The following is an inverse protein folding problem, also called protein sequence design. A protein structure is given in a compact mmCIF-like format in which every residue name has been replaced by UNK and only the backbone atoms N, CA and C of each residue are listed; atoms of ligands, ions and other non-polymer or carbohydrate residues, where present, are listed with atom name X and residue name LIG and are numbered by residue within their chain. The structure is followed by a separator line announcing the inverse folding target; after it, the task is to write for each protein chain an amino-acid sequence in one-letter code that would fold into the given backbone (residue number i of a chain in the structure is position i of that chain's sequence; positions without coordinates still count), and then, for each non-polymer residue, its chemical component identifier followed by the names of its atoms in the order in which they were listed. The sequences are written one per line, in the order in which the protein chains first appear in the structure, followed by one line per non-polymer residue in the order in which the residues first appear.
data_IF_685901066501
#
_entry.id   IF_685901066501
#
_cell.length_a   1.000
_cell.length_b   1.000
_cell.length_c   1.000
_cell.angle_alpha   90.00
_cell.angle_beta   90.00
_cell.angle_gamma   90.00
#
_symmetry.space_group_name_H-M   'P 1'
#
loop_
_entity.id
_entity.type
_entity.pdbx_description
1 polymer ?
#
# COMPACT_ATOMS: atom_id res chain seq x y z
N UNK A 1 16.22 -83.41 -41.28
CA UNK A 1 16.86 -82.88 -40.04
C UNK A 1 16.77 -81.85 -40.24
N UNK A 2 16.10 -80.90 -39.60
CA UNK A 2 15.92 -79.38 -40.06
C UNK A 2 16.71 -78.87 -38.70
N UNK A 3 18.14 -78.01 -38.86
CA UNK A 3 18.39 -77.04 -38.00
C UNK A 3 17.89 -76.10 -37.96
N UNK A 4 17.40 -75.59 -37.29
CA UNK A 4 16.87 -74.26 -36.74
C UNK A 4 17.86 -73.35 -35.83
N UNK A 5 18.51 -72.66 -36.68
CA UNK A 5 19.20 -71.13 -35.97
C UNK A 5 18.61 -69.98 -35.95
N UNK A 6 17.70 -69.67 -34.47
CA UNK A 6 17.52 -68.63 -34.28
C UNK A 6 17.80 -67.57 -33.96
N UNK A 7 18.38 -66.90 -34.71
CA UNK A 7 18.68 -65.74 -34.64
C UNK A 7 17.92 -64.99 -33.29
N UNK A 8 18.65 -64.25 -32.10
CA UNK A 8 17.95 -63.67 -31.34
C UNK A 8 18.40 -62.29 -31.73
N UNK A 9 17.86 -61.12 -32.50
CA UNK A 9 17.88 -59.62 -32.18
C UNK A 9 17.64 -59.32 -30.85
N UNK A 10 18.71 -59.08 -30.13
CA UNK A 10 18.67 -57.88 -29.33
C UNK A 10 18.54 -56.60 -29.35
N UNK A 11 17.36 -55.98 -29.28
CA UNK A 11 17.11 -54.79 -29.16
C UNK A 11 17.11 -54.03 -28.11
N UNK A 12 18.81 -53.81 -28.30
CA UNK A 12 18.97 -52.50 -26.92
C UNK A 12 18.31 -50.90 -27.02
N UNK A 13 17.14 -50.89 -26.32
CA UNK A 13 16.52 -49.55 -25.80
C UNK A 13 17.62 -48.84 -25.80
N UNK A 14 18.47 -47.80 -26.14
CA UNK A 14 18.61 -46.73 -25.49
C UNK A 14 18.06 -45.70 -25.24
N UNK A 15 17.51 -45.38 -23.77
CA UNK A 15 17.25 -44.10 -23.98
C UNK A 15 17.89 -43.00 -23.61
N UNK A 16 18.30 -42.20 -24.67
CA UNK A 16 18.67 -41.17 -24.27
C UNK A 16 17.94 -40.07 -23.53
N UNK A 17 18.16 -40.53 -21.92
CA UNK A 17 17.49 -39.14 -21.29
C UNK A 17 18.31 -37.45 -22.10
N UNK A 18 17.53 -37.06 -22.30
CA UNK A 18 17.97 -35.39 -22.72
C UNK A 18 17.41 -34.78 -21.45
N UNK A 19 18.12 -34.47 -20.51
CA UNK A 19 18.57 -33.82 -19.06
C UNK A 19 18.83 -32.54 -19.91
N UNK A 20 17.64 -31.66 -19.84
CA UNK A 20 18.23 -30.08 -20.38
C UNK A 20 18.07 -29.91 -18.82
N UNK A 21 19.12 -29.51 -18.56
CA UNK A 21 19.80 -28.54 -17.92
C UNK A 21 18.91 -27.04 -17.99
N UNK A 22 17.85 -26.69 -17.55
CA UNK A 22 17.38 -25.13 -17.48
C UNK A 22 18.03 -24.75 -16.39
N UNK A 23 19.19 -24.30 -16.60
CA UNK A 23 20.33 -23.15 -16.07
C UNK A 23 19.27 -22.04 -15.88
N UNK A 24 18.28 -22.00 -14.86
CA UNK A 24 18.02 -21.04 -14.07
C UNK A 24 18.92 -20.08 -13.16
N UNK A 25 19.15 -18.70 -14.33
CA UNK A 25 20.20 -18.21 -13.78
C UNK A 25 19.51 -17.50 -12.80
N UNK A 26 20.07 -17.70 -11.27
CA UNK A 26 19.38 -17.00 -10.18
C UNK A 26 19.14 -15.13 -10.64
N UNK A 27 18.26 -14.64 -9.52
CA UNK A 27 18.06 -13.87 -10.32
C UNK A 27 19.19 -12.62 -9.13
N UNK A 28 19.74 -11.70 -9.18
CA UNK A 28 20.80 -10.98 -8.63
C UNK A 28 20.29 -9.88 -8.48
N UNK A 29 19.91 -9.13 -6.75
CA UNK A 29 19.61 -8.17 -6.89
C UNK A 29 20.89 -7.65 -6.10
N UNK A 30 21.50 -6.47 -6.65
CA UNK A 30 23.07 -5.41 -6.09
C UNK A 30 21.92 -4.04 -5.52
N UNK A 31 22.47 -3.54 -4.73
CA UNK A 31 22.09 -2.55 -4.12
C UNK A 31 23.18 -1.42 -5.15
N UNK A 32 22.18 -0.34 -5.43
CA UNK A 32 23.05 0.75 -6.21
C UNK A 32 23.54 1.88 -5.69
N UNK A 33 22.38 2.72 -4.91
CA UNK A 33 22.47 3.47 -4.04
C UNK A 33 21.91 3.77 -3.08
N UNK A 34 21.85 4.42 -1.67
CA UNK A 34 21.27 4.90 -1.04
C UNK A 34 20.98 6.53 -0.23
N UNK A 35 19.70 6.46 -0.06
CA UNK A 35 20.15 7.90 0.57
C UNK A 35 18.84 8.23 1.90
N UNK A 36 19.82 8.85 3.06
CA UNK A 36 19.18 8.87 4.42
C UNK A 36 18.16 10.27 4.07
N UNK A 37 16.64 10.17 4.30
CA UNK A 37 16.36 11.18 4.70
C UNK A 37 16.48 11.41 6.10
N UNK A 38 16.29 10.83 7.26
CA UNK A 38 16.44 11.55 8.75
C UNK A 38 16.65 10.54 9.47
N UNK A 39 16.83 10.57 10.60
CA UNK A 39 17.79 9.72 11.83
C UNK A 39 16.73 9.45 12.79
N UNK A 40 16.29 7.79 13.33
CA UNK A 40 15.66 7.49 13.91
C UNK A 40 14.43 7.08 13.35
N UNK A 41 13.15 7.03 14.14
CA UNK A 41 12.11 6.01 13.53
C UNK A 41 10.88 7.47 12.92
N UNK A 42 10.75 7.16 12.23
CA UNK A 42 9.17 8.40 11.62
C UNK A 42 9.77 8.97 10.55
N UNK A 43 11.01 8.62 10.03
CA UNK A 43 11.51 9.39 8.74
C UNK A 43 11.21 8.77 7.67
N UNK A 44 11.48 7.09 7.46
CA UNK A 44 10.66 7.06 5.99
C UNK A 44 10.00 5.59 6.78
N UNK A 45 8.52 5.60 6.34
CA UNK A 45 7.75 4.43 6.55
C UNK A 45 7.35 3.86 5.69
N UNK A 46 6.03 4.49 4.91
CA UNK A 46 5.96 4.41 3.63
C UNK A 46 6.74 5.09 2.19
N UNK A 47 6.90 3.72 1.18
CA UNK A 47 7.51 4.69 -0.07
C UNK A 47 6.17 4.46 -1.14
N UNK A 48 6.46 5.23 -1.98
CA UNK A 48 5.81 5.30 -3.54
C UNK A 48 6.84 5.58 -4.44
N UNK A 49 6.68 4.99 -5.72
CA UNK A 49 7.33 5.18 -6.62
C UNK A 49 6.58 6.31 -7.60
N UNK A 50 6.51 7.38 -7.84
CA UNK A 50 5.92 7.94 -8.80
C UNK A 50 6.50 8.28 -10.41
N UNK A 51 5.94 7.71 -10.85
CA UNK A 51 6.96 7.66 -12.39
C UNK A 51 6.98 8.79 -13.21
N UNK A 52 6.33 9.98 -13.78
CA UNK A 52 6.08 11.12 -14.05
C UNK A 52 7.26 11.59 -13.79
N UNK A 53 7.28 11.88 -12.76
CA UNK A 53 8.51 12.95 -12.05
C UNK A 53 9.68 11.94 -11.27
N UNK A 54 9.92 10.74 -11.90
CA UNK A 54 10.58 9.88 -11.40
C UNK A 54 11.36 10.02 -10.20
N UNK A 55 10.53 10.09 -8.91
CA UNK A 55 10.71 10.38 -8.32
C UNK A 55 10.48 9.04 -6.93
N UNK A 56 10.75 8.76 -5.89
CA UNK A 56 10.23 8.10 -4.53
C UNK A 56 9.93 9.46 -3.50
N UNK A 57 8.18 8.86 -3.56
CA UNK A 57 7.47 9.70 -2.34
C UNK A 57 7.40 8.90 -0.84
N UNK A 58 8.00 9.64 0.38
CA UNK A 58 8.18 8.47 1.22
C UNK A 58 7.82 9.38 2.57
N UNK A 59 6.91 9.10 3.30
CA UNK A 59 5.97 9.24 4.15
C UNK A 59 6.99 9.80 5.40
N UNK A 60 7.29 10.71 6.28
CA UNK A 60 8.02 10.91 7.20
C UNK A 60 7.06 11.32 8.37
N UNK A 61 6.31 10.59 9.13
CA UNK A 61 5.18 10.72 9.99
C UNK A 61 5.84 11.74 11.18
N UNK A 62 7.61 11.69 11.63
CA UNK A 62 8.32 12.55 12.49
C UNK A 62 8.14 14.17 12.25
N UNK A 63 8.40 14.49 10.73
CA UNK A 63 8.22 15.54 10.15
C UNK A 63 6.72 16.13 9.35
N UNK A 64 5.92 15.33 9.62
CA UNK A 64 4.53 15.66 9.02
C UNK A 64 4.60 15.92 7.56
N UNK A 65 5.98 15.12 6.76
CA UNK A 65 5.68 15.61 5.61
C UNK A 65 5.93 14.29 4.40
N UNK A 66 5.65 14.15 3.13
CA UNK A 66 5.94 13.89 2.23
C UNK A 66 7.36 14.37 1.62
N UNK A 67 8.52 13.55 1.71
CA UNK A 67 10.21 13.81 1.27
C UNK A 67 9.97 13.29 -0.36
N UNK A 68 10.15 13.94 -0.92
CA UNK A 68 10.66 13.16 -2.16
C UNK A 68 12.20 13.32 -2.78
N UNK A 69 12.31 11.85 -3.21
CA UNK A 69 13.38 11.66 -3.75
C UNK A 69 13.91 11.54 -5.32
N UNK A 70 14.27 12.11 -6.03
CA UNK A 70 14.54 12.25 -7.52
C UNK A 70 15.20 10.81 -7.61
N UNK A 71 14.95 9.99 -8.64
CA UNK A 71 15.87 8.86 -9.04
C UNK A 71 16.15 9.15 -10.70
N UNK A 72 16.10 9.64 -10.82
CA UNK A 72 15.89 10.25 -12.00
C UNK A 72 17.68 10.01 -12.80
N UNK A 73 18.67 10.17 -11.82
CA UNK A 73 20.09 8.93 -11.97
C UNK A 73 20.12 8.24 -10.59
N UNK A 74 19.72 6.57 -10.99
CA UNK A 74 19.34 6.10 -10.01
C UNK A 74 20.66 6.07 -9.05
N UNK A 75 22.02 6.35 -9.43
CA UNK A 75 22.96 6.22 -9.27
C UNK A 75 23.55 7.91 -8.18
N UNK A 76 22.90 8.35 -7.99
CA UNK A 76 23.08 10.19 -7.85
C UNK A 76 21.64 10.70 -7.04
N UNK A 77 21.03 10.00 -5.90
CA UNK A 77 19.80 10.47 -5.34
C UNK A 77 20.00 12.04 -5.64
N UNK A 78 18.96 12.17 -5.42
CA UNK A 78 18.32 13.57 -5.19
C UNK A 78 17.27 13.99 -4.05
N UNK A 79 17.09 14.82 -2.71
CA UNK A 79 16.11 15.32 -2.22
C UNK A 79 15.66 16.82 -3.29
N UNK A 80 14.45 16.29 -3.53
CA UNK A 80 13.76 17.77 -3.82
C UNK A 80 12.69 17.93 -2.96
N UNK A 81 11.61 19.64 -3.19
CA UNK A 81 11.13 19.84 -2.45
C UNK A 81 10.38 18.69 -1.59
N UNK A 82 9.93 19.15 -0.40
CA UNK A 82 8.83 17.97 -0.17
C UNK A 82 7.33 18.26 -0.26
N UNK A 83 6.34 17.76 -0.19
CA UNK A 83 4.72 18.07 -0.36
C UNK A 83 4.56 18.47 1.22
N UNK A 84 4.54 19.70 1.30
CA UNK A 84 4.08 20.57 2.53
C UNK A 84 2.11 19.79 2.88
N UNK A 85 2.48 19.22 4.02
CA UNK A 85 1.08 18.88 4.46
C UNK A 85 0.48 19.63 5.54
N UNK A 86 -0.70 19.76 5.88
CA UNK A 86 -1.52 20.60 6.63
C UNK A 86 -2.28 20.02 7.72
N UNK A 87 -1.96 20.19 9.05
CA UNK A 87 -2.90 19.25 10.03
C UNK A 87 -1.93 17.73 10.73
N UNK A 88 -2.12 17.48 11.36
CA UNK A 88 -1.54 15.86 12.04
C UNK A 88 -0.68 15.46 11.49
N UNK A 89 -0.38 13.98 11.44
CA UNK A 89 0.54 12.80 11.33
C UNK A 89 0.22 12.67 10.01
N UNK A 90 1.26 12.25 8.42
CA UNK A 90 0.91 11.50 8.14
C UNK A 90 1.69 9.95 7.71
N UNK A 91 0.31 9.60 7.49
CA UNK A 91 0.56 7.98 7.60
C UNK A 91 0.75 7.13 6.83
N UNK A 92 -0.06 7.75 5.56
CA UNK A 92 0.01 6.42 4.07
C UNK A 92 0.22 7.69 3.03
N UNK A 93 0.48 7.42 1.33
CA UNK A 93 0.64 7.36 0.35
C UNK A 93 0.29 6.81 -0.59
N UNK A 94 -0.43 7.58 -1.58
CA UNK A 94 -0.61 7.34 -2.45
C UNK A 94 -0.44 7.65 -4.26
N UNK A 95 -0.63 7.12 -5.21
CA UNK A 95 -0.16 7.68 -6.41
C UNK A 95 -1.20 7.13 -7.89
N UNK A 96 -1.90 7.99 -8.34
CA UNK A 96 -2.40 7.69 -9.60
C UNK A 96 -1.99 8.36 -10.90
N UNK A 97 -1.31 8.37 -11.70
CA UNK A 97 -0.72 9.51 -12.78
C UNK A 97 -0.13 10.39 -11.86
N UNK A 98 -0.59 11.88 -12.08
CA UNK A 98 -0.37 13.25 -11.98
C UNK A 98 -0.76 13.44 -10.22
N UNK A 99 -1.53 12.49 -9.39
CA UNK A 99 -2.86 12.24 -8.58
C UNK A 99 -1.58 12.13 -7.47
N UNK A 100 -1.77 12.68 -6.41
CA UNK A 100 -0.55 12.22 -5.40
C UNK A 100 -1.50 12.48 -4.06
N UNK A 101 -2.18 11.20 -3.39
CA UNK A 101 -2.50 11.61 -1.73
C UNK A 101 -2.28 11.04 -0.56
N UNK A 102 -2.64 11.83 0.10
CA UNK A 102 -1.61 11.82 1.81
C UNK A 102 -3.08 11.48 2.69
N UNK A 103 -3.01 10.40 3.28
CA UNK A 103 -4.05 10.14 4.48
C UNK A 103 -2.94 10.62 5.92
N UNK A 104 -4.11 11.15 6.51
CA UNK A 104 -3.23 12.26 7.74
C UNK A 104 -4.26 11.89 8.34
N UNK A 105 -3.47 11.47 9.86
CA UNK A 105 -4.12 11.13 11.23
C UNK A 105 -4.10 12.70 12.24
N UNK A 106 -5.12 12.63 12.69
CA UNK A 106 -5.02 13.61 14.29
C UNK A 106 -4.31 13.20 15.08
N UNK A 107 -3.85 14.07 16.07
CA UNK A 107 -2.96 13.81 17.38
C UNK A 107 -4.18 12.94 18.46
N UNK A 108 -5.72 13.17 18.72
CA UNK A 108 -6.40 12.26 19.06
C UNK A 108 -6.75 11.18 18.79
N UNK A 109 -7.03 10.29 19.01
CA UNK A 109 -7.43 9.05 18.61
C UNK A 109 -9.06 9.16 18.28
N UNK A 110 -10.20 9.62 18.49
CA UNK A 110 -11.14 9.83 17.84
C UNK A 110 -11.31 10.89 17.53
N UNK A 111 -10.45 11.37 17.06
CA UNK A 111 -10.39 12.95 15.93
C UNK A 111 -10.94 12.05 14.29
N UNK A 112 -11.68 12.46 13.54
CA UNK A 112 -11.51 11.73 12.11
C UNK A 112 -10.27 12.52 11.37
N UNK A 113 -9.68 12.26 10.61
CA UNK A 113 -8.39 12.28 9.89
C UNK A 113 -8.68 12.78 8.57
N UNK A 114 -7.86 13.02 7.42
CA UNK A 114 -8.50 13.76 6.50
C UNK A 114 -7.30 13.04 5.12
N UNK A 115 -7.85 12.76 3.97
CA UNK A 115 -6.90 13.05 2.79
C UNK A 115 -6.86 14.13 1.90
N UNK A 116 -5.48 14.33 1.69
CA UNK A 116 -5.05 15.48 0.93
C UNK A 116 -4.75 15.24 -0.88
N UNK A 117 -4.99 15.49 -1.57
CA UNK A 117 -4.71 15.38 -2.39
C UNK A 117 -3.96 16.78 -3.57
N UNK A 118 -2.88 15.96 -3.96
CA UNK A 118 -2.11 17.22 -4.50
C UNK A 118 -1.93 16.90 -5.96
N UNK A 119 -1.42 17.83 -6.78
CA UNK A 119 -0.97 17.93 -8.16
C UNK A 119 0.84 17.12 -8.09
N UNK A 120 1.20 16.76 -8.88
CA UNK A 120 2.91 16.52 -9.21
C UNK A 120 3.94 17.96 -8.82
N UNK A 121 3.05 18.86 -9.28
CA UNK A 121 4.06 20.21 -8.63
C UNK A 121 3.83 20.35 -7.22
N UNK A 122 3.29 19.68 -6.38
CA UNK A 122 2.65 19.57 -4.78
C UNK A 122 1.58 20.92 -4.88
N UNK A 123 0.77 20.97 -5.69
CA UNK A 123 -0.67 22.00 -5.16
C UNK A 123 -1.54 21.33 -4.88
N UNK A 124 -2.20 21.88 -3.45
CA UNK A 124 -2.98 21.01 -3.07
C UNK A 124 -4.41 21.17 -3.79
N UNK A 125 -5.19 20.28 -4.07
CA UNK A 125 -6.12 20.32 -5.27
C UNK A 125 -7.56 20.23 -4.30
N UNK A 126 -7.29 19.01 -3.38
CA UNK A 126 -8.67 19.17 -2.46
C UNK A 126 -8.18 18.56 -0.67
N UNK A 127 -9.20 18.62 -0.08
CA UNK A 127 -9.07 17.66 1.05
C UNK A 127 -10.40 17.21 1.50
N UNK A 128 -10.41 15.68 1.71
CA UNK A 128 -11.68 15.23 2.27
C UNK A 128 -11.68 14.38 3.46
N UNK A 129 -12.50 14.47 4.67
CA UNK A 129 -12.73 13.82 5.86
C UNK A 129 -12.79 12.69 5.27
N UNK A 130 -12.04 12.22 7.11
CA UNK A 130 -12.34 10.16 6.50
C UNK A 130 -13.02 9.55 8.29
N UNK A 131 -12.70 8.57 8.65
CA UNK A 131 -12.93 8.29 9.56
C UNK A 131 -11.78 8.59 11.02
N UNK A 132 -11.35 7.64 11.95
CA UNK A 132 -10.40 7.80 12.97
C UNK A 132 -9.13 7.21 11.89
N UNK A 133 -7.57 7.98 12.28
CA UNK A 133 -6.86 6.86 11.88
C UNK A 133 -6.81 6.40 10.63
N UNK A 134 -6.84 7.14 9.30
CA UNK A 134 -6.44 6.81 7.92
C UNK A 134 -4.91 6.05 8.00
N UNK A 135 -5.30 4.78 8.55
CA UNK A 135 -3.86 4.20 8.43
C UNK A 135 -3.39 3.72 6.86
N UNK A 136 -3.89 3.22 5.95
CA UNK A 136 -3.81 3.29 4.68
C UNK A 136 -4.70 4.08 3.31
N UNK A 137 -4.06 4.29 2.16
CA UNK A 137 -4.65 5.12 1.36
C UNK A 137 -4.39 4.17 0.11
N UNK A 138 -5.26 3.73 -1.29
CA UNK A 138 -5.13 3.53 -2.38
C UNK A 138 -5.91 4.05 -3.55
N UNK A 139 -5.57 4.49 -4.49
CA UNK A 139 -6.32 4.32 -5.55
C UNK A 139 -6.69 3.40 -6.27
N UNK A 140 -8.25 3.06 -6.52
CA UNK A 140 -8.50 2.28 -7.84
C UNK A 140 -7.72 1.95 -9.15
N UNK A 141 -7.40 1.40 -10.10
CA UNK A 141 -6.36 0.76 -11.01
C UNK A 141 -6.85 2.13 -11.91
N UNK A 142 -8.04 2.36 -12.09
CA UNK A 142 -8.56 3.62 -13.08
C UNK A 142 -8.20 4.79 -12.54
N UNK A 143 -8.34 5.22 -11.23
CA UNK A 143 -7.99 6.39 -10.79
C UNK A 143 -9.33 7.03 -10.59
N UNK A 144 -10.44 6.33 -10.65
CA UNK A 144 -12.11 6.60 -10.15
C UNK A 144 -11.81 6.92 -8.74
N UNK A 145 -11.78 5.96 -8.31
CA UNK A 145 -11.95 5.45 -6.83
C UNK A 145 -10.87 6.26 -6.16
N UNK A 146 -10.65 6.84 -4.90
CA UNK A 146 -9.82 6.47 -3.79
C UNK A 146 -10.54 6.02 -2.30
N UNK A 147 -9.55 5.01 -1.90
CA UNK A 147 -10.33 4.77 -0.62
C UNK A 147 -8.94 4.68 0.89
N UNK A 148 -9.41 4.73 1.62
CA UNK A 148 -8.64 4.88 2.88
C UNK A 148 -9.29 3.40 3.88
N UNK A 149 -8.28 2.89 4.49
CA UNK A 149 -8.75 2.19 5.71
C UNK A 149 -8.53 3.44 7.14
N UNK A 150 -9.54 2.88 7.87
CA UNK A 150 -9.56 4.23 8.72
C UNK A 150 -9.42 3.19 9.76
N UNK A 151 -8.02 2.67 10.77
CA UNK A 151 -8.02 2.00 11.35
C UNK A 151 -8.72 1.88 12.90
N UNK A 152 -8.94 2.99 13.58
CA UNK A 152 -9.64 3.30 15.03
C UNK A 152 -8.55 3.49 16.05
N UNK A 153 -7.19 3.38 16.08
CA UNK A 153 -6.88 2.63 16.91
C UNK A 153 -6.98 2.88 18.36
N UNK A 154 -7.23 2.25 19.45
CA UNK A 154 -7.38 3.27 20.57
C UNK A 154 -6.73 4.07 21.57
N UNK A 155 -6.80 4.50 22.15
CA UNK A 155 -6.08 6.10 23.12
C UNK A 155 -5.27 4.87 24.04
N UNK A 156 -3.56 5.58 24.22
CA UNK A 156 -2.71 4.72 25.13
C UNK A 156 -3.76 4.53 26.48
N UNK A 157 -4.35 5.00 27.11
CA UNK A 157 -5.00 4.49 28.27
C UNK A 157 -6.62 3.56 28.19
N UNK A 158 -6.82 2.92 27.13
CA UNK A 158 -7.85 2.58 26.56
C UNK A 158 -9.63 2.63 26.68
N UNK A 159 -9.16 4.21 26.99
CA UNK A 159 -10.75 4.90 27.49
C UNK A 159 -11.74 5.58 26.17
N UNK A 160 -10.79 5.66 25.30
CA UNK A 160 -11.39 6.12 23.66
C UNK A 160 -11.14 4.66 22.79
N UNK A 161 -11.75 4.41 22.03
CA UNK A 161 -11.86 3.39 21.52
C UNK A 161 -12.76 3.82 20.21
N UNK A 162 -11.78 4.40 19.30
CA UNK A 162 -13.18 4.35 18.05
C UNK A 162 -13.45 3.49 17.12
N UNK A 163 -14.28 3.46 16.60
CA UNK A 163 -14.54 1.87 15.79
C UNK A 163 -13.80 2.58 14.29
N UNK A 164 -13.36 1.31 13.58
CA UNK A 164 -12.49 1.15 12.35
C UNK A 164 -13.68 1.56 11.26
N UNK A 165 -13.64 1.96 9.96
CA UNK A 165 -14.17 2.18 9.31
C UNK A 165 -13.46 2.17 7.54
N UNK A 166 -13.88 2.47 6.62
CA UNK A 166 -13.30 2.65 5.58
C UNK A 166 -14.00 4.24 5.23
N UNK A 167 -12.90 5.43 4.36
CA UNK A 167 -13.74 5.58 3.54
C UNK A 167 -13.47 6.54 1.96
N UNK A 168 -14.59 5.93 1.00
CA UNK A 168 -14.44 5.87 -0.01
C UNK A 168 -14.70 7.59 -0.54
N UNK A 169 -14.02 7.67 -1.89
CA UNK A 169 -13.92 9.47 -2.21
C UNK A 169 -13.65 8.38 -4.14
N UNK A 170 -15.27 8.94 -4.10
CA UNK A 170 -15.23 8.78 -5.98
C UNK A 170 -15.13 10.23 -6.80
N UNK A 171 -13.73 9.99 -7.21
CA UNK A 171 -13.44 11.24 -8.19
C UNK A 171 -13.95 11.42 -9.26
N UNK A 172 -15.34 10.46 -9.61
CA UNK A 172 -15.50 10.39 -11.46
C UNK A 172 -15.84 11.96 -11.86
N UNK A 173 -16.76 12.94 -10.45
CA UNK A 173 -17.07 14.36 -10.80
C UNK A 173 -15.67 15.57 -10.91
N UNK A 174 -14.57 14.91 -10.93
CA UNK A 174 -13.08 15.62 -10.58
C UNK A 174 -12.93 15.72 -9.13
N UNK A 175 -11.45 15.99 -8.98
CA UNK A 175 -11.23 15.84 -8.09
C UNK A 175 -11.41 17.09 -6.46
N UNK A 176 -11.86 17.95 -6.94
CA UNK A 176 -12.53 19.09 -6.29
C UNK A 176 -14.28 18.86 -5.94
N UNK A 177 -14.63 18.21 -6.59
CA UNK A 177 -15.76 17.21 -6.43
C UNK A 177 -16.05 16.42 -6.31
N UNK A 178 -15.42 15.64 -5.18
CA UNK A 178 -15.72 14.35 -4.92
C UNK A 178 -16.71 13.91 -4.30
N UNK A 179 -17.46 12.66 -4.53
CA UNK A 179 -18.43 12.28 -3.47
C UNK A 179 -17.80 11.36 -2.01
N UNK A 180 -17.82 12.09 -0.94
CA UNK A 180 -17.04 10.94 -0.20
C UNK A 180 -18.63 10.17 0.72
N UNK A 181 -17.98 8.70 1.04
CA UNK A 181 -19.10 8.19 1.63
C UNK A 181 -18.14 7.23 2.51
N UNK A 182 -18.31 7.24 3.89
CA UNK A 182 -18.18 6.13 4.76
C UNK A 182 -18.64 5.06 5.00
N UNK A 183 -18.24 3.78 5.17
CA UNK A 183 -18.55 2.52 5.43
C UNK A 183 -18.04 2.31 6.87
N UNK A 184 -19.14 1.79 7.57
CA UNK A 184 -18.40 1.50 8.69
C UNK A 184 -19.12 0.04 9.13
N UNK A 185 -17.94 -0.74 10.10
CA UNK A 185 -18.50 -2.05 10.19
C UNK A 185 -19.21 -2.88 11.60
N UNK A 186 -19.69 -1.31 11.44
CA UNK A 186 -20.91 -1.53 12.50
C UNK A 186 -22.05 -2.76 12.77
N UNK A 187 -22.20 -3.11 11.62
CA UNK A 187 -23.53 -4.35 11.33
C UNK A 187 -22.71 -5.17 10.66
N UNK A 188 -21.33 -4.97 10.82
CA UNK A 188 -20.86 -6.39 9.97
C UNK A 188 -20.99 -7.54 11.29
N UNK A 189 -21.72 -8.79 11.10
CA UNK A 189 -21.10 -9.70 11.40
C UNK A 189 -20.18 -10.54 11.78
N UNK A 190 -19.93 -10.95 12.59
CA UNK A 190 -18.60 -11.33 13.45
C UNK A 190 -18.50 -13.07 12.63
N UNK A 191 -17.46 -13.35 11.57
CA UNK A 191 -17.73 -14.49 11.22
C UNK A 191 -17.17 -15.70 11.76
N UNK A 192 -17.37 -16.89 11.50
CA UNK A 192 -17.84 -17.98 12.77
C UNK A 192 -16.39 -18.34 13.16
N UNK A 193 -15.76 -18.10 14.48
CA UNK A 193 -14.49 -18.87 15.15
C UNK A 193 -13.66 -17.44 14.82
N UNK A 194 -14.02 -16.18 14.73
CA UNK A 194 -13.12 -14.92 14.91
C UNK A 194 -13.11 -14.72 16.38
N UNK A 195 -12.33 -13.79 16.55
CA UNK A 195 -11.79 -13.86 18.18
C UNK A 195 -11.90 -12.14 18.16
N UNK A 196 -12.90 -12.00 19.49
CA UNK A 196 -12.26 -10.31 19.52
C UNK A 196 -11.34 -10.42 20.68
N UNK A 197 -10.46 -9.61 20.04
CA UNK A 197 -8.84 -8.97 20.99
C UNK A 197 -9.23 -8.78 22.27
N UNK A 198 -10.42 -7.65 22.47
CA UNK A 198 -10.54 -6.93 23.41
C UNK A 198 -11.71 -7.17 24.41
N UNK A 199 -11.76 -7.50 25.37
CA UNK A 199 -12.75 -8.09 25.76
C UNK A 199 -14.20 -6.69 26.01
N UNK A 200 -15.46 -7.25 25.74
CA UNK A 200 -16.58 -6.25 25.36
C UNK A 200 -16.48 -5.16 24.35
N UNK A 201 -15.52 -5.29 23.44
CA UNK A 201 -15.24 -4.22 22.52
C UNK A 201 -16.42 -5.08 21.17
N UNK A 202 -16.56 -4.05 20.13
CA UNK A 202 -18.10 -4.74 19.44
C UNK A 202 -16.91 -4.93 18.47
N UNK A 203 -17.41 -5.76 17.54
CA UNK A 203 -16.30 -6.02 15.74
C UNK A 203 -15.93 -4.47 15.16
N UNK A 204 -16.65 -3.98 15.36
CA UNK A 204 -16.16 -2.30 14.64
C UNK A 204 -15.13 -2.03 15.37
N UNK A 205 -15.10 -1.70 16.65
CA UNK A 205 -13.82 -1.31 17.41
C UNK A 205 -12.62 -2.26 17.44
N UNK A 206 -12.81 -3.92 17.16
CA UNK A 206 -11.60 -4.50 17.48
C UNK A 206 -11.39 -5.33 16.31
N UNK A 207 -11.68 -4.56 14.98
CA UNK A 207 -11.48 -4.93 13.75
C UNK A 207 -10.13 -4.25 12.79
N UNK A 208 -10.24 -3.27 13.45
CA UNK A 208 -8.81 -2.16 13.05
C UNK A 208 -8.07 -2.35 11.80
N UNK A 209 -8.80 -1.96 10.88
CA UNK A 209 -8.59 -2.06 9.36
C UNK A 209 -6.89 -1.04 9.72
N UNK A 210 -5.81 -1.81 8.96
CA UNK A 210 -4.28 -1.58 8.56
C UNK A 210 -4.32 -0.86 7.35
N UNK A 211 -4.70 -2.25 6.51
CA UNK A 211 -4.30 -2.13 4.94
C UNK A 211 -5.73 -2.53 4.03
N UNK A 212 -5.78 -1.80 2.59
CA UNK A 212 -6.57 -2.31 1.44
C UNK A 212 -5.78 -2.11 0.37
N UNK A 213 -6.29 -2.77 -0.69
CA UNK A 213 -5.84 -2.99 -1.99
C UNK A 213 -6.84 -3.57 -3.16
N UNK A 214 -7.07 -2.89 -3.85
CA UNK A 214 -7.84 -3.03 -5.24
C UNK A 214 -7.36 -4.17 -5.76
N UNK A 215 -8.35 -5.25 -6.17
CA UNK A 215 -8.41 -5.82 -7.29
C UNK A 215 -7.31 -5.28 -8.50
N UNK A 216 -6.78 -5.99 -9.49
CA UNK A 216 -6.40 -5.90 -11.03
C UNK A 216 -7.50 -5.12 -11.76
N UNK A 217 -8.62 -5.83 -11.88
CA UNK A 217 -10.03 -5.47 -12.25
C UNK A 217 -10.72 -4.52 -12.12
N UNK A 218 -10.09 -3.50 -10.81
CA UNK A 218 -11.01 -2.77 -10.42
C UNK A 218 -11.80 -2.95 -9.12
#
# INVERSE_FOLDING_TARGET
MFNKNMLKILVTSSVILLTSSISTKAMEINQISSFQIGKGEGYAEMIRYHSQSRSLLVTASETGTIERISISDPFNLKKIAPFDLSGGNVTAVAVHRDLIAASIKEKKADVPGNVQIFNNNGEKLAEYKTGALPDNIAFSPDGRYLLTANEGEPSDDYKIDPEGSFTLIDLSSGVQNANVKQITLKNIKMPAGARIVKPDSSFAEDAEPEYITFAPDG
#
